data_IF_713300710032
#
_entry.id   IF_713300710032
#
_cell.length_a   1.000
_cell.length_b   1.000
_cell.length_c   1.000
_cell.angle_alpha   90.00
_cell.angle_beta   90.00
_cell.angle_gamma   90.00
#
_symmetry.space_group_name_H-M   'P 1'
#
loop_
_entity.id
_entity.type
_entity.pdbx_description
1 polymer ?
#
# COMPACT_ATOMS: atom_id res chain seq x y z
N UNK A 1 22.76 -1.40 -10.83
CA UNK A 1 21.52 -1.75 -11.45
C UNK A 1 20.40 -0.93 -10.27
N UNK A 2 19.92 0.18 -10.69
CA UNK A 2 19.06 0.84 -9.73
C UNK A 2 17.71 -0.05 -9.90
N UNK A 3 17.41 -0.99 -8.52
CA UNK A 3 16.23 -1.54 -8.69
C UNK A 3 15.30 -1.03 -8.69
N UNK A 4 14.75 0.23 -9.04
CA UNK A 4 13.70 0.84 -9.02
C UNK A 4 12.81 0.64 -10.12
N UNK A 5 11.53 0.36 -9.84
CA UNK A 5 10.34 0.03 -11.03
C UNK A 5 9.83 1.50 -11.12
N UNK A 6 10.47 1.85 -12.67
CA UNK A 6 9.78 2.89 -13.14
C UNK A 6 8.44 2.60 -13.75
N UNK A 7 7.32 3.73 -13.57
CA UNK A 7 5.98 3.74 -13.95
C UNK A 7 6.06 3.77 -15.39
N UNK A 8 5.44 3.16 -15.69
CA UNK A 8 5.53 2.68 -17.57
C UNK A 8 4.92 4.19 -17.98
N UNK A 9 4.00 4.57 -17.32
CA UNK A 9 3.03 6.36 -17.83
C UNK A 9 3.57 7.01 -18.12
N UNK A 10 4.50 7.13 -16.86
CA UNK A 10 5.07 8.97 -16.55
C UNK A 10 6.85 8.52 -16.36
N UNK A 11 7.29 7.45 -16.44
CA UNK A 11 8.80 7.41 -16.55
C UNK A 11 9.54 7.68 -14.89
N UNK A 12 8.45 8.29 -13.90
CA UNK A 12 8.78 8.43 -12.74
C UNK A 12 9.09 7.57 -11.82
N UNK A 13 9.64 6.91 -10.99
CA UNK A 13 10.02 5.80 -9.97
C UNK A 13 9.16 6.09 -8.38
N UNK A 14 8.57 6.82 -8.88
CA UNK A 14 7.74 7.10 -7.29
C UNK A 14 6.94 6.07 -7.28
N UNK A 15 6.67 4.86 -6.03
CA UNK A 15 5.74 4.14 -5.83
C UNK A 15 5.32 4.24 -4.49
N UNK A 16 3.73 3.17 -4.60
CA UNK A 16 3.37 3.16 -3.56
C UNK A 16 2.30 2.42 -3.30
N UNK A 17 2.24 1.58 -2.04
CA UNK A 17 1.73 0.43 -1.84
C UNK A 17 0.60 0.46 -1.10
N UNK A 18 -1.10 -0.13 -2.24
CA UNK A 18 -2.03 0.25 -1.66
C UNK A 18 -2.27 -1.27 -1.46
N UNK A 19 -4.14 -1.45 -0.65
CA UNK A 19 -5.25 -2.68 -0.85
C UNK A 19 -5.86 -2.02 -1.64
N UNK A 20 -6.79 -2.88 -1.99
CA UNK A 20 -7.99 -2.83 -2.78
C UNK A 20 -9.13 -3.77 -3.19
N UNK A 21 -9.68 -3.94 -2.44
CA UNK A 21 -10.67 -5.77 -2.66
C UNK A 21 -9.55 -6.87 -2.75
N UNK A 22 -8.80 -6.81 -1.97
CA UNK A 22 -8.04 -8.37 -1.34
C UNK A 22 -6.89 -8.13 -2.98
N UNK A 23 -6.46 -7.21 -3.58
CA UNK A 23 -5.64 -6.92 -4.39
C UNK A 23 -4.76 -5.99 -3.50
N UNK A 24 -3.35 -6.56 -3.26
CA UNK A 24 -2.05 -5.80 -3.16
C UNK A 24 -1.25 -4.82 -4.23
N UNK A 25 -1.46 -3.57 -4.67
CA UNK A 25 -1.01 -2.79 -5.84
C UNK A 25 0.49 -1.97 -5.29
N UNK A 26 1.00 -2.11 -6.42
CA UNK A 26 2.34 -0.89 -6.74
C UNK A 26 1.49 -0.01 -7.57
N UNK A 27 1.35 1.64 -7.17
CA UNK A 27 0.66 2.31 -8.01
C UNK A 27 1.55 3.68 -7.86
N UNK A 28 2.19 4.02 -9.55
CA UNK A 28 2.43 5.76 -9.20
C UNK A 28 2.12 6.22 -8.27
N UNK A 29 3.15 7.14 -7.47
CA UNK A 29 2.78 8.14 -6.38
C UNK A 29 2.24 9.80 -7.63
N UNK A 30 3.04 9.87 -8.34
CA UNK A 30 3.08 10.95 -9.79
C UNK A 30 1.75 10.81 -10.68
N UNK A 31 1.33 9.88 -11.54
CA UNK A 31 -0.02 9.65 -12.08
C UNK A 31 -1.01 8.80 -11.46
N UNK A 32 -0.85 7.81 -10.24
CA UNK A 32 -1.48 7.24 -9.83
C UNK A 32 -2.08 5.94 -10.10
N UNK A 33 -1.31 5.89 -12.13
CA UNK A 33 -1.19 4.19 -12.49
C UNK A 33 -1.01 3.13 -11.76
N UNK A 34 -1.74 1.83 -11.49
CA UNK A 34 -1.56 0.59 -11.28
C UNK A 34 -0.24 0.34 -11.79
N UNK A 35 0.80 -0.18 -11.58
CA UNK A 35 2.38 -0.84 -11.83
C UNK A 35 2.05 -2.11 -12.03
N UNK A 36 2.22 -2.87 -10.16
CA UNK A 36 2.48 -4.28 -10.45
C UNK A 36 0.77 -4.63 -9.47
N UNK A 37 0.52 -5.74 -9.74
CA UNK A 37 -0.52 -6.11 -8.36
C UNK A 37 -0.54 -7.27 -8.66
N UNK A 38 -0.66 -7.81 -6.98
CA UNK A 38 -0.68 -9.51 -6.95
C UNK A 38 -2.05 -9.55 -5.71
N UNK A 39 -2.48 -10.83 -5.52
CA UNK A 39 -2.96 -11.55 -4.23
C UNK A 39 -2.34 -10.64 -2.68
N UNK A 40 -3.34 -9.68 -2.12
CA UNK A 40 -3.10 -9.35 -0.56
C UNK A 40 -2.53 -10.89 0.11
N UNK A 41 -3.44 -11.79 0.31
CA UNK A 41 -2.80 -13.30 0.33
C UNK A 41 -1.45 -13.49 0.24
N UNK A 42 -0.34 -13.37 -0.79
CA UNK A 42 0.73 -13.69 -0.79
C UNK A 42 1.71 -12.33 0.08
N UNK A 43 0.86 -11.43 0.48
CA UNK A 43 1.89 -10.47 1.40
C UNK A 43 1.69 -10.95 3.17
N UNK A 44 0.53 -11.90 3.09
CA UNK A 44 0.37 -11.88 4.67
C UNK A 44 1.42 -12.67 6.06
N UNK A 45 2.20 -13.49 5.30
CA UNK A 45 3.44 -13.97 6.16
C UNK A 45 4.53 -13.15 5.95
N UNK A 46 4.30 -11.94 5.78
CA UNK A 46 5.05 -10.88 6.28
C UNK A 46 5.43 -10.32 7.00
N UNK A 47 6.06 -10.45 8.53
CA UNK A 47 6.46 -9.62 9.68
C UNK A 47 7.07 -8.15 9.49
N UNK A 48 7.18 -8.17 8.48
CA UNK A 48 7.12 -6.56 8.28
C UNK A 48 5.93 -5.44 8.76
N UNK A 49 6.64 -4.18 9.94
CA UNK A 49 5.64 -3.17 10.11
C UNK A 49 5.59 -2.68 9.35
N UNK A 50 4.50 -2.24 9.27
CA UNK A 50 4.02 -1.20 9.01
C UNK A 50 2.36 -0.63 8.87
N UNK A 51 2.46 0.76 8.90
CA UNK A 51 0.72 1.49 8.95
C UNK A 51 0.42 1.45 7.89
N UNK A 52 -1.11 1.09 8.05
CA UNK A 52 -2.46 1.11 7.67
C UNK A 52 -3.20 2.24 7.09
N UNK A 53 -3.40 2.95 6.37
CA UNK A 53 -4.31 4.17 6.07
C UNK A 53 -5.00 4.59 5.26
N UNK A 54 -6.64 4.83 5.54
CA UNK A 54 -7.29 5.43 4.21
C UNK A 54 -6.19 5.83 3.33
N UNK A 55 -6.42 5.69 2.16
CA UNK A 55 -5.63 6.21 1.20
C UNK A 55 -5.84 7.36 0.40
N UNK A 56 -5.33 8.97 0.90
CA UNK A 56 -5.80 9.65 0.47
C UNK A 56 -5.78 10.31 -0.99
N UNK A 57 -5.21 9.62 -2.12
CA UNK A 57 -4.90 9.56 -3.44
C UNK A 57 -3.46 9.35 -3.84
N UNK A 58 -3.05 9.43 -4.57
CA UNK A 58 -1.55 9.18 -5.18
C UNK A 58 -1.01 10.69 -4.84
N UNK A 59 0.33 10.22 -3.76
CA UNK A 59 1.36 11.17 -3.66
C UNK A 59 1.04 12.02 -2.30
N UNK A 60 -0.18 11.63 -2.12
CA UNK A 60 -0.83 12.42 -0.76
C UNK A 60 -0.28 11.63 0.60
N UNK A 61 0.09 12.09 1.31
CA UNK A 61 0.69 11.74 2.83
C UNK A 61 -0.61 11.80 3.82
N UNK A 62 -0.98 10.19 4.32
CA UNK A 62 -2.28 10.42 4.98
C UNK A 62 -2.01 10.99 6.59
N UNK A 63 -3.29 11.70 6.69
CA UNK A 63 -3.07 12.10 7.96
C UNK A 63 -3.17 11.11 9.17
N UNK A 64 -3.24 11.27 10.63
CA UNK A 64 -2.87 10.32 11.73
C UNK A 64 -4.49 10.17 11.84
N UNK A 65 -5.82 10.91 12.07
CA UNK A 65 -6.91 9.95 12.01
C UNK A 65 -7.77 9.79 10.97
N UNK A 66 -6.15 9.43 10.04
CA UNK A 66 -6.73 8.11 8.79
C UNK A 66 -6.40 6.91 8.88
N UNK A 67 -6.06 6.79 9.88
CA UNK A 67 -4.95 5.07 10.74
C UNK A 67 -5.75 4.19 10.58
N UNK A 68 -5.87 3.53 10.03
CA UNK A 68 -7.34 2.02 10.39
C UNK A 68 -6.26 1.03 10.98
N UNK A 69 -4.84 0.19 10.89
CA UNK A 69 -4.23 -0.47 12.03
C UNK A 69 -2.58 -0.22 11.97
N UNK A 70 -2.12 -0.72 12.65
CA UNK A 70 -0.66 -0.51 12.54
C UNK A 70 -0.04 -1.87 13.45
N UNK A 71 1.00 -2.26 12.89
CA UNK A 71 1.68 -3.24 13.18
C UNK A 71 2.35 -4.26 12.45
N UNK A 72 2.97 -5.37 12.51
CA UNK A 72 3.60 -6.55 11.99
C UNK A 72 2.19 -6.63 10.43
N UNK A 73 2.55 -6.89 9.54
CA UNK A 73 1.30 -6.75 8.85
C UNK A 73 0.55 -8.06 8.88
N UNK A 74 1.13 -9.17 8.91
CA UNK A 74 0.25 -10.61 9.61
C UNK A 74 -0.81 -10.09 10.59
N UNK A 75 -0.61 -9.44 11.37
CA UNK A 75 -1.45 -8.76 12.62
C UNK A 75 -2.62 -8.59 12.20
N UNK A 76 -1.90 -7.16 11.13
CA UNK A 76 -3.09 -5.96 11.09
C UNK A 76 -4.23 -6.51 9.72
N UNK A 77 -3.54 -7.20 8.86
CA UNK A 77 -4.26 -8.09 7.81
C UNK A 77 -6.30 -7.99 7.71
N UNK A 78 -5.78 -8.72 9.03
CA UNK A 78 -7.74 -8.71 9.47
C UNK A 78 -8.34 -7.41 8.97
N UNK A 79 -8.12 -6.05 9.84
CA UNK A 79 -8.38 -4.65 9.70
C UNK A 79 -8.51 -4.40 8.47
N UNK A 80 -7.34 -4.58 7.62
CA UNK A 80 -7.28 -4.42 6.13
C UNK A 80 -7.86 -4.77 5.16
N UNK A 81 -7.74 -5.84 4.76
CA UNK A 81 -9.47 -6.82 4.74
C UNK A 81 -10.44 -6.08 4.53
N UNK A 82 -10.77 -6.30 6.09
CA UNK A 82 -12.07 -5.64 6.12
C UNK A 82 -12.52 -3.89 5.69
N UNK A 83 -11.85 -3.41 6.07
CA UNK A 83 -11.55 -1.80 5.26
C UNK A 83 -11.67 -2.03 3.88
N UNK A 84 -10.88 -2.72 3.06
CA UNK A 84 -10.91 -2.64 1.39
C UNK A 84 -11.98 -3.53 1.36
N UNK A 85 -12.68 -4.49 1.58
CA UNK A 85 -13.74 -5.41 1.04
C UNK A 85 -15.35 -4.08 1.35
N UNK A 86 -15.11 -2.96 2.21
CA UNK A 86 -15.92 -2.03 2.39
C UNK A 86 -15.96 -1.20 0.94
N UNK A 87 -14.84 -1.10 -0.04
CA UNK A 87 -14.84 -0.37 -1.22
C UNK A 87 -13.36 0.66 -0.46
N UNK A 88 -12.92 0.54 0.28
CA UNK A 88 -11.91 1.91 1.11
C UNK A 88 -10.70 1.22 0.61
N UNK A 89 -10.04 2.46 -0.22
CA UNK A 89 -8.65 1.94 -0.33
C UNK A 89 -7.50 2.10 0.29
N UNK A 90 -6.91 1.26 0.88
CA UNK A 90 -5.98 1.42 1.89
C UNK A 90 -4.72 1.14 1.05
N UNK A 91 -3.75 2.48 2.18
CA UNK A 91 -2.39 2.86 1.85
C UNK A 91 -1.49 2.16 3.22
N UNK A 92 -0.35 1.21 1.99
CA UNK A 92 0.35 0.77 3.36
C UNK A 92 1.27 1.65 3.40
N UNK A 93 2.03 1.65 4.47
CA UNK A 93 3.63 2.59 4.83
C UNK A 93 4.56 1.91 5.38
N UNK A 94 5.20 1.49 4.71
CA UNK A 94 6.32 0.32 5.51
C UNK A 94 6.87 1.44 6.52
N UNK A 95 7.16 0.98 8.15
CA UNK A 95 8.47 1.25 8.94
C UNK A 95 9.47 1.17 8.30
N UNK A 96 10.25 2.52 8.41
CA UNK A 96 11.50 2.13 8.00
C UNK A 96 12.56 1.68 8.72
N UNK A 97 13.35 0.48 8.22
CA UNK A 97 13.98 -0.52 9.06
C UNK A 97 15.37 0.23 9.40
N UNK A 98 15.61 1.10 10.92
CA UNK A 98 16.94 1.52 11.13
C UNK A 98 18.09 0.85 11.19
#
# INVERSE_FOLDING_TARGET
MNNMLACPSCGLDETESIVHGGSYILRCAACGEAIVATSFMAMLDSDHRCSAFVDPGPGKHPAPDMLVADGPLRQIATAISAAARDGTLIRLIPEAKD
#
